data_IF_275976730921
#
_entry.id   IF_275976730921
#
_cell.length_a   1.000
_cell.length_b   1.000
_cell.length_c   1.000
_cell.angle_alpha   90.00
_cell.angle_beta   90.00
_cell.angle_gamma   90.00
#
_symmetry.space_group_name_H-M   'P 1'
#
loop_
_entity.id
_entity.type
_entity.pdbx_description
1 polymer ?
#
# COMPACT_ATOMS: atom_id res chain seq x y z
N UNK A 1 -46.29 -11.86 -25.00
CA UNK A 1 -44.60 -12.71 -24.77
C UNK A 1 -43.85 -11.64 -24.75
N UNK A 2 -44.07 -10.48 -25.59
CA UNK A 2 -42.71 -8.75 -25.36
C UNK A 2 -42.32 -8.31 -24.27
N UNK A 3 -43.14 -8.19 -23.25
CA UNK A 3 -42.84 -7.49 -21.48
C UNK A 3 -41.80 -8.38 -20.60
N UNK A 4 -42.54 -9.55 -21.02
CA UNK A 4 -41.64 -10.73 -20.41
C UNK A 4 -39.86 -11.11 -20.93
N UNK A 5 -39.66 -10.86 -22.26
CA UNK A 5 -38.54 -10.91 -22.76
C UNK A 5 -37.43 -9.68 -22.59
N UNK A 6 -38.56 -8.09 -22.63
CA UNK A 6 -38.03 -6.90 -22.64
C UNK A 6 -37.31 -7.08 -20.81
N UNK A 7 -38.33 -7.12 -19.82
CA UNK A 7 -37.80 -7.43 -18.39
C UNK A 7 -36.65 -8.60 -17.72
N UNK A 8 -36.78 -9.75 -18.54
CA UNK A 8 -35.58 -10.29 -18.87
C UNK A 8 -34.30 -9.88 -18.99
N UNK A 9 -34.41 -9.44 -20.45
CA UNK A 9 -33.24 -8.67 -21.18
C UNK A 9 -32.55 -7.52 -20.15
N UNK A 10 -33.37 -7.11 -19.59
CA UNK A 10 -33.25 -5.88 -18.63
C UNK A 10 -32.24 -6.32 -17.30
N UNK A 11 -32.95 -6.90 -16.67
CA UNK A 11 -32.40 -8.09 -15.70
C UNK A 11 -31.07 -8.72 -15.85
N UNK A 12 -30.83 -9.40 -17.36
CA UNK A 12 -29.86 -9.93 -17.51
C UNK A 12 -28.26 -8.64 -17.54
N UNK A 13 -29.07 -7.56 -18.40
CA UNK A 13 -27.73 -6.57 -18.45
C UNK A 13 -27.46 -5.68 -17.61
N UNK A 14 -28.31 -5.40 -16.08
CA UNK A 14 -27.97 -5.11 -15.07
C UNK A 14 -27.06 -6.61 -14.08
N UNK A 15 -27.37 -7.63 -13.94
CA UNK A 15 -26.85 -8.67 -13.38
C UNK A 15 -25.17 -8.67 -14.37
N UNK A 16 -24.90 -8.10 -15.30
CA UNK A 16 -24.14 -8.15 -16.15
C UNK A 16 -23.17 -6.59 -15.74
N UNK A 17 -23.81 -5.78 -15.87
CA UNK A 17 -23.12 -4.50 -15.38
C UNK A 17 -22.84 -4.70 -13.67
N UNK A 18 -23.31 -5.57 -12.74
CA UNK A 18 -23.16 -5.80 -11.23
C UNK A 18 -21.74 -6.17 -10.94
N UNK A 19 -21.02 -6.87 -11.92
CA UNK A 19 -20.30 -8.48 -11.85
C UNK A 19 -19.12 -7.44 -11.56
N UNK A 20 -18.46 -6.11 -11.89
CA UNK A 20 -17.64 -5.88 -11.91
C UNK A 20 -16.97 -4.52 -10.66
N UNK A 21 -17.69 -4.46 -9.63
CA UNK A 21 -16.12 -3.93 -8.57
C UNK A 21 -16.15 -5.08 -8.01
N UNK A 22 -14.40 -5.57 -8.17
CA UNK A 22 -14.10 -6.37 -7.10
C UNK A 22 -13.50 -4.99 -6.15
N UNK A 23 -14.15 -4.83 -4.72
CA UNK A 23 -14.18 -4.03 -3.93
C UNK A 23 -12.41 -4.87 -3.28
N UNK A 24 -11.66 -3.41 -3.21
CA UNK A 24 -10.53 -4.22 -2.08
C UNK A 24 -11.01 -3.94 -0.85
N UNK A 25 -10.76 -4.97 0.11
CA UNK A 25 -11.50 -5.18 1.49
C UNK A 25 -10.83 -4.88 2.23
N UNK A 26 -10.38 -4.14 3.62
CA UNK A 26 -9.64 -3.86 4.35
C UNK A 26 -10.64 -2.98 5.71
N UNK A 27 -9.97 -3.22 6.82
CA UNK A 27 -11.04 -3.15 7.86
C UNK A 27 -10.09 -2.32 8.59
N UNK A 28 -8.69 -2.12 8.53
CA UNK A 28 -7.99 -0.68 9.40
C UNK A 28 -6.67 -0.97 8.65
N UNK A 29 -6.24 0.61 8.54
CA UNK A 29 -4.63 0.80 8.42
C UNK A 29 -3.90 0.50 9.41
N UNK A 30 -2.84 -0.25 9.87
CA UNK A 30 -1.32 -0.28 10.66
C UNK A 30 -0.51 0.21 9.89
N UNK A 31 0.19 1.61 10.73
CA UNK A 31 0.95 2.32 10.42
C UNK A 31 1.78 1.77 11.38
N UNK A 32 3.04 1.18 10.69
CA UNK A 32 4.44 0.39 11.62
C UNK A 32 5.35 0.94 11.33
N UNK A 33 5.98 1.09 13.09
CA UNK A 33 7.16 2.34 12.84
C UNK A 33 8.16 1.07 13.78
N UNK A 34 9.58 1.15 13.31
CA UNK A 34 10.90 0.74 13.45
C UNK A 34 11.89 1.50 14.44
N UNK A 35 12.39 0.73 15.30
CA UNK A 35 13.53 1.36 15.75
C UNK A 35 14.95 1.24 15.11
N UNK A 36 15.70 2.19 14.71
CA UNK A 36 16.90 2.13 14.08
C UNK A 36 17.71 1.44 14.86
N UNK A 37 18.29 1.81 16.28
CA UNK A 37 19.24 1.22 16.87
C UNK A 37 18.68 -0.32 17.14
N UNK A 38 17.65 -0.74 17.66
CA UNK A 38 17.75 -2.67 17.53
C UNK A 38 17.85 -2.78 16.44
N UNK A 39 16.90 -2.33 15.31
CA UNK A 39 17.16 -2.92 13.77
C UNK A 39 18.69 -2.93 13.29
N UNK A 40 19.53 -2.06 13.36
CA UNK A 40 20.61 -2.00 13.15
C UNK A 40 21.83 -2.80 13.72
N UNK A 41 21.26 -3.20 15.17
CA UNK A 41 22.19 -4.45 15.92
C UNK A 41 21.76 -5.42 15.43
N UNK A 42 20.94 -5.71 14.61
CA UNK A 42 20.67 -7.51 14.48
C UNK A 42 21.13 -7.80 12.86
N UNK A 43 20.93 -6.51 11.82
CA UNK A 43 21.25 -6.32 10.67
C UNK A 43 22.06 -5.26 10.26
N UNK A 44 23.07 -5.26 9.15
CA UNK A 44 23.99 -4.50 8.93
C UNK A 44 23.14 -3.35 8.21
N UNK A 45 23.27 -1.95 8.58
CA UNK A 45 22.81 -0.71 8.17
C UNK A 45 24.05 0.12 7.69
N UNK A 46 23.83 0.33 6.33
CA UNK A 46 24.87 1.20 5.82
C UNK A 46 24.28 2.80 5.79
N UNK A 47 23.15 3.42 6.06
CA UNK A 47 22.76 4.24 6.71
C UNK A 47 22.24 4.69 7.75
N UNK A 48 22.15 5.66 8.76
CA UNK A 48 21.58 6.46 9.85
C UNK A 48 20.51 7.04 9.70
N UNK A 49 19.13 6.94 10.05
CA UNK A 49 18.47 8.35 10.25
C UNK A 49 19.08 9.46 10.96
N UNK A 50 18.28 10.54 10.32
CA UNK A 50 19.13 11.78 11.04
C UNK A 50 18.87 11.92 12.44
N UNK A 51 17.83 11.36 13.11
CA UNK A 51 17.21 11.50 14.25
C UNK A 51 17.23 9.69 14.95
N UNK A 52 17.52 10.03 16.05
CA UNK A 52 17.69 8.62 16.46
C UNK A 52 16.67 8.16 17.43
N UNK A 53 15.35 8.24 16.69
CA UNK A 53 14.04 7.82 16.58
C UNK A 53 13.29 6.66 15.57
N UNK A 54 11.95 6.33 16.10
CA UNK A 54 11.44 5.45 14.98
C UNK A 54 11.04 6.25 13.74
N UNK A 55 11.79 5.41 12.93
CA UNK A 55 11.03 5.88 11.58
C UNK A 55 10.13 4.94 11.18
N UNK A 56 9.05 5.18 9.98
CA UNK A 56 8.39 4.53 9.50
C UNK A 56 8.77 2.97 8.62
N UNK A 57 8.21 2.25 8.95
CA UNK A 57 8.05 0.72 8.06
C UNK A 57 7.23 0.46 7.16
N UNK A 58 6.32 0.86 7.40
CA UNK A 58 5.27 0.82 6.44
C UNK A 58 3.68 1.03 6.75
N UNK A 59 2.88 1.50 5.69
CA UNK A 59 1.26 1.69 6.10
C UNK A 59 0.29 0.68 5.22
N UNK A 60 0.18 -0.43 5.98
CA UNK A 60 -0.57 -1.75 5.35
C UNK A 60 -2.17 -1.81 6.19
N UNK A 61 -3.00 -1.69 4.89
CA UNK A 61 -4.22 -2.39 4.72
C UNK A 61 -4.42 -3.80 5.38
N UNK A 62 -4.85 -4.42 6.44
CA UNK A 62 -5.29 -4.81 7.15
C UNK A 62 -6.68 -5.32 7.41
N UNK A 63 -7.07 -6.99 7.45
CA UNK A 63 -8.06 -7.65 7.75
C UNK A 63 -8.34 -7.69 9.14
N UNK A 64 -9.07 -7.80 9.69
CA UNK A 64 -9.31 -8.22 11.32
C UNK A 64 -9.46 -9.91 11.05
N UNK A 65 -8.70 -10.78 12.27
CA UNK A 65 -8.01 -10.25 13.10
C UNK A 65 -6.37 -9.91 13.01
N UNK A 66 -5.98 -10.85 12.07
CA UNK A 66 -4.84 -10.35 11.56
C UNK A 66 -4.50 -10.63 10.01
N UNK A 67 -4.91 -10.40 9.14
CA UNK A 67 -4.95 -11.19 7.61
C UNK A 67 -4.31 -10.12 6.67
N UNK A 68 -3.94 -9.79 5.78
CA UNK A 68 -3.32 -9.21 4.90
C UNK A 68 -4.70 -9.19 3.51
N UNK A 69 -4.84 -8.27 2.58
CA UNK A 69 -5.53 -8.36 1.73
C UNK A 69 -4.67 -8.84 0.60
N UNK A 70 -5.51 -9.84 -0.03
CA UNK A 70 -4.64 -10.78 -1.30
C UNK A 70 -5.31 -9.88 -2.16
N UNK A 71 -4.72 -9.88 -3.16
CA UNK A 71 -5.07 -9.88 -4.78
C UNK A 71 -5.20 -8.31 -4.97
N UNK A 72 -4.62 -7.43 -4.79
CA UNK A 72 -4.69 -5.89 -5.04
C UNK A 72 -5.34 -5.97 -6.71
N UNK A 73 -5.92 -4.85 -7.19
CA UNK A 73 -5.47 -4.48 -8.45
C UNK A 73 -4.13 -4.52 -9.25
N UNK A 74 -3.95 -4.67 -9.92
CA UNK A 74 -3.09 -3.82 -10.65
C UNK A 74 -2.26 -2.54 -10.76
N UNK A 75 -1.60 -2.25 -9.99
CA UNK A 75 -1.79 -0.93 -9.52
C UNK A 75 -0.75 -0.17 -10.64
N UNK A 76 -0.94 1.01 -10.90
CA UNK A 76 0.08 2.29 -11.61
C UNK A 76 1.68 1.66 -11.16
N UNK A 77 2.54 1.46 -12.16
CA UNK A 77 4.12 1.73 -11.75
C UNK A 77 4.01 2.96 -10.52
N UNK A 78 4.75 2.82 -9.51
CA UNK A 78 5.72 3.75 -8.68
C UNK A 78 6.10 4.58 -9.18
N UNK A 79 5.99 5.80 -9.00
CA UNK A 79 6.68 7.07 -10.22
C UNK A 79 6.89 8.00 -8.57
N UNK A 80 8.28 8.30 -8.33
CA UNK A 80 8.74 9.02 -7.60
C UNK A 80 8.42 10.67 -7.83
N UNK A 81 8.60 10.87 -8.99
CA UNK A 81 8.28 12.22 -9.07
C UNK A 81 7.25 12.55 -8.62
N UNK A 82 6.09 11.74 -8.55
CA UNK A 82 4.60 12.35 -7.77
C UNK A 82 4.92 12.90 -6.02
N UNK A 83 5.87 12.45 -5.79
CA UNK A 83 6.94 12.16 -4.03
C UNK A 83 7.71 13.68 -3.73
N UNK A 84 8.19 14.39 -4.98
CA UNK A 84 8.50 15.46 -4.80
C UNK A 84 8.34 16.18 -3.79
N UNK A 85 7.13 16.83 -3.52
CA UNK A 85 6.75 17.36 -2.61
C UNK A 85 7.37 17.31 -1.21
N UNK A 86 7.33 15.75 -0.79
CA UNK A 86 7.52 14.98 0.22
C UNK A 86 8.72 14.28 0.20
N UNK A 87 9.38 14.20 -0.61
CA UNK A 87 10.48 13.85 -0.63
C UNK A 87 11.56 13.89 1.03
N UNK A 88 11.74 15.24 1.04
CA UNK A 88 12.55 15.31 2.56
C UNK A 88 12.31 14.93 3.40
N UNK A 89 10.38 15.14 4.06
CA UNK A 89 10.29 14.15 4.94
C UNK A 89 10.41 13.08 4.77
N UNK A 90 10.27 11.87 3.82
CA UNK A 90 10.56 10.80 3.67
C UNK A 90 11.97 10.26 4.24
N UNK A 91 12.82 10.68 3.03
CA UNK A 91 14.10 11.23 3.72
C UNK A 91 14.56 10.79 5.00
N UNK A 92 14.09 11.63 5.86
CA UNK A 92 13.79 12.13 7.85
C UNK A 92 13.18 10.88 7.99
N UNK A 93 11.84 10.73 8.12
CA UNK A 93 11.14 9.91 8.77
C UNK A 93 10.90 8.27 8.21
N UNK A 94 10.96 7.96 6.82
CA UNK A 94 11.18 6.96 6.10
C UNK A 94 12.43 6.44 5.57
N UNK A 95 13.17 6.63 5.99
CA UNK A 95 14.52 6.26 5.53
C UNK A 95 14.90 4.69 4.89
N UNK A 96 15.74 4.82 3.81
CA UNK A 96 16.13 2.84 3.54
C UNK A 96 17.36 2.85 4.50
N UNK A 97 17.71 2.05 5.27
CA UNK A 97 18.63 1.72 6.34
C UNK A 97 19.60 0.51 5.94
N UNK A 98 18.97 -0.27 4.34
CA UNK A 98 19.56 -1.28 4.31
C UNK A 98 20.65 -1.17 2.41
N UNK A 99 19.88 -0.34 1.68
CA UNK A 99 20.69 -0.18 0.44
C UNK A 99 22.26 0.42 0.59
N UNK A 100 22.89 0.20 -0.01
CA UNK A 100 24.38 0.70 -0.43
C UNK A 100 23.83 2.06 -1.92
N UNK A 101 22.81 1.59 -2.51
CA UNK A 101 22.61 2.84 -3.47
C UNK A 101 21.97 3.57 -3.16
N UNK A 102 21.77 4.98 -4.05
CA UNK A 102 20.98 6.29 -4.07
C UNK A 102 20.16 6.32 -2.61
N UNK A 103 20.00 7.25 -2.03
CA UNK A 103 19.10 7.30 -0.89
C UNK A 103 17.28 7.29 -1.08
N UNK A 104 17.02 7.66 -2.97
CA UNK A 104 15.97 7.96 -3.07
C UNK A 104 15.23 6.42 -4.01
N UNK A 105 16.07 5.31 -3.91
CA UNK A 105 15.54 4.39 -4.22
C UNK A 105 14.37 3.58 -3.02
N UNK A 106 12.86 3.67 -3.29
CA UNK A 106 12.19 3.34 -2.87
C UNK A 106 12.06 1.86 -3.33
#
# INVERSE_FOLDING_TARGET
MSMRLFLAGVILALSLAGACLAEIHWDYLMLTQQWAGTLCSFKECHTKPEDEDFTIHGLWPSIWPAEEPTECPVAPKFNESQLKPILRKLRRYWPDMFSDSDPDQF
#
